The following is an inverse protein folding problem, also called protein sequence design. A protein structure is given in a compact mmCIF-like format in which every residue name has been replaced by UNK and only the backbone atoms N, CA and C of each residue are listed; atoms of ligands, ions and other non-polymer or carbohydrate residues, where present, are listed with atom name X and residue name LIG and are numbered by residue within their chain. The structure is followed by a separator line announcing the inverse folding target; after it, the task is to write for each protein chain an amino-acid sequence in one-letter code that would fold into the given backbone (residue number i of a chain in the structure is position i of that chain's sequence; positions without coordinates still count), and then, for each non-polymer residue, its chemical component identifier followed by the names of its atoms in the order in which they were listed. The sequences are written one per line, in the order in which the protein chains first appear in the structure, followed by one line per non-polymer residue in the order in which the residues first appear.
data_IF_944722614111
#
_entry.id   IF_944722614111
#
_cell.length_a   1.000
_cell.length_b   1.000
_cell.length_c   1.000
_cell.angle_alpha   90.00
_cell.angle_beta   90.00
_cell.angle_gamma   90.00
#
_symmetry.space_group_name_H-M   'P 1'
#
loop_
_entity.id
_entity.type
_entity.pdbx_description
1 polymer ?
#
# COMPACT_ATOMS: atom_id res chain seq x y z
N UNK A 1 73.21 0.80 -63.12
CA UNK A 1 71.78 0.54 -63.16
C UNK A 1 70.96 -0.09 -61.70
N UNK A 2 70.23 1.27 -61.23
CA UNK A 2 69.61 0.96 -59.74
C UNK A 2 68.20 0.82 -59.76
N UNK A 3 67.67 -0.08 -59.10
CA UNK A 3 66.61 -0.30 -59.55
C UNK A 3 66.28 -0.27 -57.43
N UNK A 4 65.47 1.20 -57.72
CA UNK A 4 64.57 1.52 -56.78
C UNK A 4 63.09 0.81 -56.42
N UNK A 5 63.18 -0.09 -55.12
CA UNK A 5 61.91 -0.59 -54.81
C UNK A 5 60.96 0.30 -53.38
N UNK A 6 59.77 0.71 -54.03
CA UNK A 6 59.24 1.73 -53.79
C UNK A 6 58.17 0.42 -52.21
N UNK A 7 58.23 0.79 -51.12
CA UNK A 7 57.54 0.30 -49.76
C UNK A 7 56.23 1.04 -49.58
N UNK A 8 55.09 0.06 -50.12
CA UNK A 8 53.93 0.56 -49.68
C UNK A 8 53.72 0.43 -47.65
N UNK A 9 53.77 1.30 -47.17
CA UNK A 9 53.23 1.66 -45.74
C UNK A 9 51.87 1.26 -45.68
N UNK A 10 51.27 0.37 -45.17
CA UNK A 10 50.17 0.46 -44.54
C UNK A 10 49.32 0.75 -43.74
N UNK A 11 48.69 1.76 -43.66
CA UNK A 11 48.15 2.77 -42.57
C UNK A 11 46.63 1.65 -41.55
N UNK A 12 47.39 1.32 -40.74
CA UNK A 12 46.37 0.34 -39.69
C UNK A 12 45.38 1.92 -39.33
N UNK A 13 44.33 2.11 -39.15
CA UNK A 13 43.12 2.94 -38.95
C UNK A 13 42.58 1.43 -37.22
N UNK A 14 42.81 2.08 -36.51
CA UNK A 14 42.54 1.36 -35.12
C UNK A 14 41.35 1.95 -34.85
N UNK A 15 40.53 1.55 -34.89
CA UNK A 15 38.67 2.06 -34.99
C UNK A 15 38.26 2.03 -33.13
N UNK A 16 38.61 2.54 -32.35
CA UNK A 16 38.18 2.45 -30.94
C UNK A 16 36.43 2.90 -30.90
N UNK A 17 35.96 1.70 -30.65
CA UNK A 17 34.56 1.64 -30.47
C UNK A 17 34.00 2.21 -28.98
N UNK A 18 34.20 3.76 -29.33
CA UNK A 18 33.25 3.69 -27.41
C UNK A 18 31.95 3.15 -27.49
N UNK A 19 31.95 2.44 -26.57
CA UNK A 19 30.54 1.54 -25.53
C UNK A 19 30.78 2.57 -25.11
N UNK A 20 29.43 3.76 -25.78
CA UNK A 20 28.63 4.16 -24.73
C UNK A 20 27.76 3.36 -23.72
N UNK A 21 28.12 2.74 -22.13
CA UNK A 21 27.33 2.07 -21.50
C UNK A 21 25.86 2.88 -20.86
N UNK A 22 24.90 2.83 -21.52
CA UNK A 22 24.02 3.39 -21.03
C UNK A 22 23.06 3.20 -19.73
N UNK A 23 23.40 3.90 -18.95
CA UNK A 23 22.90 3.18 -17.86
C UNK A 23 21.21 3.45 -17.51
N UNK A 24 20.48 2.21 -18.03
CA UNK A 24 19.13 2.54 -17.38
C UNK A 24 18.96 2.19 -16.33
N UNK A 25 18.85 3.82 -15.85
CA UNK A 25 18.19 4.21 -14.49
C UNK A 25 16.77 3.29 -14.81
N UNK A 26 16.86 2.76 -13.32
CA UNK A 26 15.68 1.83 -13.50
C UNK A 26 14.54 2.67 -12.80
N UNK A 27 13.59 2.74 -13.40
CA UNK A 27 12.42 3.58 -12.74
C UNK A 27 12.03 3.66 -11.36
N UNK A 28 12.21 4.44 -10.14
CA UNK A 28 11.79 4.76 -9.17
C UNK A 28 10.53 3.45 -8.88
N UNK A 29 10.81 2.47 -7.91
CA UNK A 29 9.61 1.83 -6.90
C UNK A 29 8.74 3.25 -6.90
N UNK A 30 7.13 2.96 -6.88
CA UNK A 30 5.94 3.91 -7.05
C UNK A 30 5.12 2.74 -6.30
N UNK A 31 4.16 3.14 -5.58
CA UNK A 31 3.18 3.07 -5.24
C UNK A 31 2.22 3.31 -5.54
N UNK A 32 0.95 1.84 -6.31
CA UNK A 32 -0.06 3.13 -7.04
C UNK A 32 -1.17 2.57 -6.90
N UNK A 33 -2.30 3.31 -6.87
CA UNK A 33 -3.59 3.44 -6.35
C UNK A 33 -4.68 3.37 -7.76
N UNK A 34 -5.39 1.90 -6.95
CA UNK A 34 -6.38 1.99 -7.84
C UNK A 34 -7.84 3.12 -7.52
N UNK A 35 -8.37 2.99 -8.73
CA UNK A 35 -9.53 4.30 -8.64
C UNK A 35 -10.59 3.54 -9.30
N UNK A 36 -12.11 4.20 -8.73
CA UNK A 36 -13.26 3.81 -9.06
C UNK A 36 -13.25 4.77 -10.64
N UNK A 37 -14.06 4.03 -11.02
CA UNK A 37 -15.18 4.97 -12.26
C UNK A 37 -13.73 5.39 -13.60
N UNK A 38 -12.66 4.68 -13.99
CA UNK A 38 -11.94 4.96 -14.60
C UNK A 38 -12.23 4.13 -15.67
N UNK A 39 -13.21 3.23 -16.12
CA UNK A 39 -13.55 1.89 -16.76
C UNK A 39 -14.58 2.68 -17.63
N UNK A 40 -14.93 2.63 -18.91
CA UNK A 40 -16.00 2.87 -19.94
C UNK A 40 -16.94 1.97 -19.65
N UNK A 41 -18.18 2.05 -19.53
CA UNK A 41 -19.12 0.23 -19.67
C UNK A 41 -18.71 -0.34 -21.01
N UNK A 42 -18.21 -0.42 -22.02
CA UNK A 42 -18.10 -0.76 -23.00
C UNK A 42 -16.73 -1.53 -22.78
N UNK A 43 -15.77 -0.91 -21.58
CA UNK A 43 -14.22 -1.73 -21.68
C UNK A 43 -14.55 -2.62 -20.34
N UNK A 44 -15.80 -2.22 -19.65
CA UNK A 44 -16.19 -2.96 -18.33
C UNK A 44 -16.79 -4.61 -18.83
N UNK A 45 -17.67 -4.49 -19.33
CA UNK A 45 -18.13 -5.32 -19.85
C UNK A 45 -16.95 -6.43 -20.88
N UNK A 46 -16.19 -5.93 -21.41
CA UNK A 46 -14.99 -6.71 -22.17
C UNK A 46 -14.15 -7.67 -20.98
N UNK A 47 -14.09 -6.87 -20.27
CA UNK A 47 -13.49 -7.20 -19.00
C UNK A 47 -13.63 -8.25 -18.31
N UNK A 48 -15.19 -8.33 -17.87
CA UNK A 48 -16.31 -8.53 -17.22
C UNK A 48 -16.33 -10.33 -18.09
N UNK A 49 -16.17 -10.32 -18.92
CA UNK A 49 -16.04 -11.57 -20.05
C UNK A 49 -15.14 -12.65 -19.52
N UNK A 50 -14.06 -11.91 -19.51
CA UNK A 50 -13.04 -12.91 -19.23
C UNK A 50 -12.67 -13.04 -17.50
N UNK A 51 -13.03 -12.41 -16.91
CA UNK A 51 -13.02 -12.75 -15.44
C UNK A 51 -14.24 -12.37 -14.62
N UNK A 52 -15.74 -13.08 -14.74
CA UNK A 52 -16.64 -13.56 -14.10
C UNK A 52 -16.66 -12.51 -12.83
N UNK A 53 -15.49 -13.34 -11.71
CA UNK A 53 -15.43 -12.91 -10.17
C UNK A 53 -15.44 -11.44 -9.96
N UNK A 54 -14.55 -10.67 -10.99
CA UNK A 54 -14.39 -9.16 -10.80
C UNK A 54 -15.58 -8.50 -10.75
N UNK A 55 -16.28 -9.06 -11.19
CA UNK A 55 -17.70 -8.15 -12.07
C UNK A 55 -19.01 -8.32 -11.10
N UNK A 56 -19.16 -9.28 -10.14
CA UNK A 56 -20.24 -9.71 -9.22
C UNK A 56 -20.40 -8.25 -8.58
N UNK A 57 -19.61 -7.22 -8.19
CA UNK A 57 -19.99 -5.99 -7.64
C UNK A 57 -19.52 -5.03 -8.53
N UNK A 58 -20.00 -5.01 -9.67
CA UNK A 58 -19.95 -4.25 -10.47
C UNK A 58 -19.35 -2.53 -10.10
N UNK A 59 -20.05 -1.63 -9.08
CA UNK A 59 -20.11 -0.64 -8.47
C UNK A 59 -18.73 -0.72 -7.36
N UNK A 60 -18.20 -1.87 -7.09
CA UNK A 60 -16.82 -1.90 -6.44
C UNK A 60 -15.19 -2.18 -7.11
N UNK A 61 -15.79 -2.50 -8.71
CA UNK A 61 -14.74 -2.67 -9.70
C UNK A 61 -13.73 -1.47 -9.52
N UNK A 62 -12.81 -1.56 -8.71
CA UNK A 62 -11.60 -0.36 -8.96
C UNK A 62 -10.44 -1.15 -10.39
N UNK A 63 -9.33 0.07 -10.73
CA UNK A 63 -8.77 -0.11 -11.86
C UNK A 63 -7.16 1.24 -12.00
N UNK A 64 -6.23 0.38 -12.41
CA UNK A 64 -5.30 1.07 -12.32
C UNK A 64 -4.39 1.00 -13.44
N UNK A 65 -3.76 1.87 -14.60
CA UNK A 65 -2.90 1.73 -15.58
C UNK A 65 -1.41 2.32 -14.71
N UNK A 66 -0.63 1.19 -15.27
CA UNK A 66 0.49 1.29 -14.90
C UNK A 66 1.25 1.52 -16.08
N UNK A 67 2.67 2.33 -16.31
CA UNK A 67 3.24 3.05 -17.25
C UNK A 67 3.45 2.21 -17.91
N UNK A 68 3.84 1.06 -17.96
CA UNK A 68 4.22 -0.19 -19.15
C UNK A 68 2.91 -0.69 -20.46
N UNK A 69 1.70 0.00 -19.46
CA UNK A 69 0.74 0.12 -20.30
C UNK A 69 -0.21 -1.38 -19.81
N UNK A 70 0.14 -2.07 -18.41
CA UNK A 70 -0.80 -3.11 -18.19
C UNK A 70 -1.85 -2.66 -17.25
N UNK A 71 -3.10 -2.83 -17.65
CA UNK A 71 -4.51 -2.53 -16.74
C UNK A 71 -4.30 -3.48 -15.55
N UNK A 72 -5.06 -3.27 -14.49
CA UNK A 72 -4.86 -3.75 -13.21
C UNK A 72 -6.20 -3.57 -12.82
N UNK A 73 -6.94 -4.70 -12.25
CA UNK A 73 -8.64 -5.01 -11.83
C UNK A 73 -8.89 -5.65 -10.31
N UNK A 74 -9.64 -4.44 -9.13
CA UNK A 74 -9.59 -4.93 -7.84
C UNK A 74 -11.25 -4.79 -7.66
N UNK A 75 -11.39 -6.56 -7.06
CA UNK A 75 -12.42 -6.01 -6.37
C UNK A 75 -12.98 -7.02 -5.37
N UNK A 76 -12.70 -7.50 -4.44
CA UNK A 76 -13.43 -8.25 -3.52
C UNK A 76 -12.71 -9.58 -3.14
N UNK A 77 -11.38 -8.85 -3.22
CA UNK A 77 -10.72 -9.92 -2.79
C UNK A 77 -10.11 -10.57 -4.33
N UNK A 78 -10.47 -9.85 -5.52
CA UNK A 78 -10.13 -10.84 -6.82
C UNK A 78 -9.28 -9.35 -7.51
N UNK A 79 -8.12 -9.94 -8.05
CA UNK A 79 -6.90 -9.22 -8.76
C UNK A 79 -7.07 -9.62 -9.92
N UNK A 80 -6.64 -8.78 -11.01
CA UNK A 80 -6.19 -9.45 -12.05
C UNK A 80 -5.45 -8.42 -13.03
N UNK A 81 -4.46 -8.62 -13.65
CA UNK A 81 -3.62 -7.83 -14.87
C UNK A 81 -4.19 -8.44 -16.47
N UNK A 82 -4.10 -7.29 -16.74
CA UNK A 82 -4.03 -7.55 -18.39
C UNK A 82 -3.17 -6.58 -19.21
N UNK A 83 -3.12 -7.28 -20.30
CA UNK A 83 -2.06 -6.44 -21.45
C UNK A 83 -3.34 -5.75 -22.11
N UNK A 84 -3.25 -4.38 -22.35
CA UNK A 84 -3.96 -3.23 -23.34
C UNK A 84 -3.28 -3.51 -24.75
N UNK A 85 -3.83 -3.58 -25.70
CA UNK A 85 -3.88 -3.18 -27.02
C UNK A 85 -4.76 -2.37 -27.55
N UNK A 86 -4.55 -2.23 -29.01
CA UNK A 86 -5.35 -1.59 -30.05
C UNK A 86 -6.74 -2.26 -30.57
N UNK A 87 -6.85 -3.94 -30.36
CA UNK A 87 -7.91 -4.55 -30.03
C UNK A 87 -8.53 -4.84 -29.20
N UNK A 88 -8.41 -4.53 -27.56
CA UNK A 88 -9.10 -5.10 -26.67
C UNK A 88 -7.88 -5.07 -25.57
N UNK A 89 -8.67 -6.09 -24.59
CA UNK A 89 -7.59 -6.66 -23.21
C UNK A 89 -7.55 -7.54 -23.51
N UNK A 90 -6.40 -8.26 -23.12
CA UNK A 90 -5.91 -9.54 -22.66
C UNK A 90 -5.38 -10.08 -21.24
N UNK A 91 -6.30 -11.40 -20.57
CA UNK A 91 -6.14 -11.32 -19.29
C UNK A 91 -4.64 -12.20 -19.24
N UNK A 92 -3.94 -11.49 -18.71
CA UNK A 92 -2.69 -12.00 -18.73
C UNK A 92 -2.35 -13.22 -17.34
N UNK A 93 -2.50 -12.23 -16.05
CA UNK A 93 -2.83 -13.34 -14.42
C UNK A 93 -3.85 -12.62 -13.75
N UNK A 94 -4.38 -13.33 -13.03
CA UNK A 94 -5.53 -13.41 -11.90
C UNK A 94 -4.87 -13.66 -10.49
N UNK A 95 -5.39 -13.05 -9.77
CA UNK A 95 -5.15 -13.84 -8.30
C UNK A 95 -6.68 -13.79 -7.38
N UNK A 96 -6.23 -14.42 -6.37
CA UNK A 96 -7.65 -14.37 -5.60
C UNK A 96 -7.06 -14.33 -4.22
N UNK A 97 -7.44 -13.65 -3.15
CA UNK A 97 -7.51 -13.96 -1.85
C UNK A 97 -8.36 -13.79 -0.84
N UNK A 98 -8.81 -15.19 0.05
CA UNK A 98 -10.40 -14.93 0.91
C UNK A 98 -10.27 -14.19 1.65
N UNK A 99 -11.08 -13.24 1.86
CA UNK A 99 -11.50 -12.23 2.89
C UNK A 99 -12.27 -12.99 3.74
N UNK A 100 -12.42 -13.01 5.13
CA UNK A 100 -13.15 -13.20 6.03
C UNK A 100 -14.07 -12.63 5.43
N UNK A 101 -15.88 -12.98 6.20
CA UNK A 101 -17.44 -12.77 5.93
C UNK A 101 -17.52 -11.58 6.80
N UNK A 102 -17.79 -10.61 6.49
CA UNK A 102 -17.82 -9.24 7.75
C UNK A 102 -18.62 -9.74 8.60
N UNK A 103 -18.79 -10.27 10.20
CA UNK A 103 -19.57 -10.12 10.78
C UNK A 103 -20.04 -9.06 11.67
N UNK A 104 -21.48 -8.54 10.89
CA UNK A 104 -21.84 -7.51 11.77
C UNK A 104 -21.44 -7.16 13.82
N UNK A 105 -21.98 -8.75 13.79
CA UNK A 105 -22.28 -8.35 15.64
C UNK A 105 -20.48 -8.45 15.75
N UNK A 106 -19.71 -9.02 15.29
CA UNK A 106 -18.40 -8.54 15.72
C UNK A 106 -17.71 -7.01 15.27
N UNK A 107 -18.21 -6.46 14.95
CA UNK A 107 -17.81 -4.71 14.37
C UNK A 107 -16.28 -5.16 13.46
N UNK A 108 -16.45 -6.14 12.45
CA UNK A 108 -15.29 -6.47 11.84
C UNK A 108 -15.49 -6.84 10.59
N UNK A 109 -14.62 -6.47 9.62
CA UNK A 109 -14.88 -6.65 8.22
C UNK A 109 -13.15 -6.57 7.65
N UNK A 110 -12.75 -7.53 6.43
CA UNK A 110 -11.70 -7.39 5.69
C UNK A 110 -11.90 -6.68 4.32
N UNK A 111 -10.49 -6.06 3.97
CA UNK A 111 -10.93 -5.31 2.54
C UNK A 111 -9.31 -5.24 1.71
N UNK A 112 -9.59 -5.64 0.89
CA UNK A 112 -7.97 -5.12 0.14
C UNK A 112 -7.73 -3.62 -0.14
N UNK A 113 -6.86 -2.88 1.01
CA UNK A 113 -6.79 -1.80 0.60
C UNK A 113 -6.26 -1.60 -1.03
N UNK A 114 -6.78 -0.33 -1.75
CA UNK A 114 -6.67 0.11 -2.84
C UNK A 114 -5.16 0.50 -3.94
N UNK A 115 -4.25 0.02 -3.12
CA UNK A 115 -2.84 0.18 -3.50
C UNK A 115 -2.30 -1.35 -3.98
N UNK A 116 -1.20 -0.82 -5.14
CA UNK A 116 -0.08 -2.01 -5.48
C UNK A 116 1.00 -1.58 -4.81
N UNK A 117 1.40 -2.40 -4.21
CA UNK A 117 2.61 -1.96 -3.53
C UNK A 117 4.01 -2.43 -4.46
N UNK A 118 5.14 -2.25 -4.88
CA UNK A 118 6.00 -2.75 -5.18
C UNK A 118 6.98 -3.12 -4.48
N UNK A 119 7.64 -4.09 -5.04
CA UNK A 119 8.73 -5.48 -3.56
C UNK A 119 9.88 -5.27 -5.23
N UNK A 120 9.81 -5.05 -5.84
CA UNK A 120 10.73 -4.84 -7.49
C UNK A 120 10.15 -5.00 -8.51
N UNK A 121 10.77 -4.97 -9.29
CA UNK A 121 10.53 -4.59 -10.69
C UNK A 121 9.79 -5.64 -10.98
N UNK A 122 8.38 -5.68 -11.60
CA UNK A 122 7.28 -6.35 -12.07
C UNK A 122 6.73 -7.53 -11.11
N UNK A 123 7.39 -7.22 -9.60
CA UNK A 123 6.61 -7.74 -8.70
C UNK A 123 5.87 -6.83 -7.60
N UNK A 124 4.91 -7.68 -7.02
CA UNK A 124 3.88 -6.75 -6.36
C UNK A 124 3.04 -7.32 -5.49
N UNK A 125 2.88 -6.38 -4.21
CA UNK A 125 1.90 -7.10 -3.08
C UNK A 125 0.88 -5.88 -2.96
N UNK A 126 -0.36 -6.47 -2.42
CA UNK A 126 -1.49 -5.99 -2.33
C UNK A 126 -1.77 -6.14 -0.31
N UNK A 127 -1.80 -4.83 0.24
CA UNK A 127 -2.47 -5.11 1.81
C UNK A 127 -3.98 -5.42 1.86
N UNK A 128 -4.36 -6.73 2.81
CA UNK A 128 -5.92 -6.86 3.34
C UNK A 128 -5.69 -6.08 4.50
N UNK A 129 -6.41 -4.97 4.74
CA UNK A 129 -6.76 -4.66 5.82
C UNK A 129 -7.95 -5.32 6.65
N UNK A 130 -7.57 -5.78 7.98
CA UNK A 130 -8.38 -6.13 9.17
C UNK A 130 -8.95 -4.88 9.96
N UNK A 131 -10.31 -4.55 9.75
CA UNK A 131 -10.64 -3.26 11.19
C UNK A 131 -11.09 -3.90 11.73
N UNK A 132 -11.51 -3.43 13.07
CA UNK A 132 -12.51 -3.66 13.95
C UNK A 132 -12.73 -1.92 14.44
N UNK A 133 -14.17 -2.08 14.86
CA UNK A 133 -14.67 -0.77 15.89
C UNK A 133 -15.56 -1.16 16.48
N UNK A 134 -15.49 -0.18 17.70
CA UNK A 134 -16.62 -0.29 18.70
C UNK A 134 -17.32 1.29 18.89
N UNK A 135 -18.21 1.99 19.46
CA UNK A 135 -18.71 2.78 20.10
C UNK A 135 -19.71 2.77 21.09
N UNK A 136 -19.61 3.62 22.08
CA UNK A 136 -19.82 3.25 23.52
C UNK A 136 -20.75 5.28 23.46
N UNK A 137 -21.23 5.00 24.75
CA UNK A 137 -22.06 6.58 24.90
C UNK A 137 -20.90 7.70 25.08
N UNK A 138 -19.53 7.33 25.80
CA UNK A 138 -18.40 8.43 25.72
C UNK A 138 -17.72 8.65 24.53
N UNK A 139 -17.79 7.66 23.69
CA UNK A 139 -16.68 7.98 22.55
C UNK A 139 -16.74 6.58 21.71
N UNK A 140 -15.83 6.35 21.23
CA UNK A 140 -15.34 4.71 20.64
C UNK A 140 -13.82 4.92 19.69
N UNK A 141 -13.50 3.46 19.37
CA UNK A 141 -11.85 3.65 19.09
C UNK A 141 -12.39 2.56 17.54
N UNK A 142 -11.50 2.69 16.72
CA UNK A 142 -11.41 1.83 15.61
C UNK A 142 -9.81 1.18 15.32
N UNK A 143 -9.90 0.19 14.97
CA UNK A 143 -8.26 -0.83 14.90
C UNK A 143 -8.36 -0.96 13.40
N UNK A 144 -7.29 -0.90 13.00
CA UNK A 144 -7.02 -1.63 11.63
C UNK A 144 -5.54 -1.87 11.91
N UNK A 145 -5.55 -3.13 11.14
CA UNK A 145 -4.26 -4.06 10.82
C UNK A 145 -4.11 -4.96 9.37
N UNK A 146 -2.74 -4.09 8.57
CA UNK A 146 -2.62 -4.86 7.80
C UNK A 146 -1.71 -6.15 7.77
N UNK A 147 -2.25 -7.43 6.91
CA UNK A 147 -1.38 -8.17 5.88
C UNK A 147 -1.04 -8.05 4.77
N UNK A 148 0.34 -7.99 4.54
CA UNK A 148 0.82 -8.35 3.03
C UNK A 148 1.25 -9.30 2.26
N UNK A 149 0.06 -9.35 1.17
CA UNK A 149 0.18 -10.89 0.37
C UNK A 149 0.86 -10.14 -1.23
N UNK A 150 2.27 -11.26 -1.55
CA UNK A 150 2.57 -10.87 -2.58
C UNK A 150 2.08 -12.01 -3.86
N UNK A 151 1.76 -10.87 -4.77
CA UNK A 151 1.21 -11.27 -5.81
C UNK A 151 1.65 -12.47 -6.90
N UNK A 152 2.03 -13.62 -6.75
CA UNK A 152 3.37 -14.38 -7.55
C UNK A 152 2.75 -14.89 -8.64
N UNK A 153 3.98 -15.15 -9.93
CA UNK A 153 3.60 -14.90 -11.31
C UNK A 153 2.41 -16.74 -11.83
N UNK A 154 2.85 -17.17 -10.71
CA UNK A 154 1.76 -18.30 -10.74
C UNK A 154 0.47 -18.70 -10.38
N UNK A 155 -0.02 -16.68 -9.99
CA UNK A 155 -1.53 -16.94 -9.98
C UNK A 155 -1.42 -17.19 -8.65
N UNK A 156 -0.36 -17.31 -7.79
CA UNK A 156 -0.97 -17.96 -6.12
C UNK A 156 -0.31 -16.71 -5.77
N UNK A 157 -1.38 -16.29 -4.13
CA UNK A 157 -0.68 -15.39 -3.39
C UNK A 157 0.27 -15.76 -1.93
N UNK A 158 0.72 -15.15 -1.70
CA UNK A 158 2.07 -15.41 -0.79
C UNK A 158 1.42 -14.24 0.24
N UNK A 159 1.43 -14.81 1.82
CA UNK A 159 1.19 -13.79 2.98
C UNK A 159 2.26 -13.74 3.46
N UNK A 160 3.53 -12.11 3.71
CA UNK A 160 5.07 -12.18 4.18
C UNK A 160 4.73 -11.37 5.26
N UNK A 161 3.74 -10.57 5.22
CA UNK A 161 3.87 -9.43 6.57
C UNK A 161 2.10 -9.97 7.38
N UNK A 162 1.89 -10.09 8.49
CA UNK A 162 0.85 -10.10 9.10
C UNK A 162 0.49 -9.03 10.41
N UNK A 163 -0.87 -8.74 10.52
CA UNK A 163 -1.62 -8.01 11.51
C UNK A 163 -0.40 -7.26 11.98
N UNK A 164 0.30 -6.48 11.23
CA UNK A 164 0.85 -4.89 11.58
C UNK A 164 -0.09 -4.16 11.67
N UNK A 165 0.15 -2.54 12.81
CA UNK A 165 -0.71 -1.91 12.98
C UNK A 165 -0.79 -0.73 11.91
N UNK A 166 -1.97 -0.61 11.21
CA UNK A 166 -1.85 0.14 10.26
C UNK A 166 -2.76 1.25 10.37
N UNK A 167 -3.56 1.57 10.99
CA UNK A 167 -4.58 3.23 11.40
C UNK A 167 -5.16 2.63 12.88
N UNK A 168 -5.24 3.92 13.79
CA UNK A 168 -5.60 3.30 15.07
C UNK A 168 -6.45 4.71 15.04
N UNK A 169 -7.63 4.87 15.47
CA UNK A 169 -8.13 5.48 16.00
C UNK A 169 -9.15 6.08 17.40
N UNK A 170 -9.03 7.05 18.63
CA UNK A 170 -9.51 6.43 19.64
C UNK A 170 -10.07 8.12 20.07
N UNK A 171 -11.78 7.74 20.61
CA UNK A 171 -11.70 9.08 21.64
C UNK A 171 -12.90 8.78 22.73
N UNK A 172 -12.08 9.87 23.28
CA UNK A 172 -12.88 9.67 24.74
C UNK A 172 -13.46 10.75 25.28
N UNK A 173 -14.77 11.27 25.53
CA UNK A 173 -15.22 11.99 26.25
C UNK A 173 -14.82 12.73 27.68
N UNK A 174 -14.24 13.75 27.41
CA UNK A 174 -13.78 14.92 28.63
C UNK A 174 -14.59 15.43 29.27
N UNK A 175 -15.47 16.24 28.66
CA UNK A 175 -16.60 16.83 29.02
C UNK A 175 -18.17 16.41 30.00
N UNK A 176 -18.27 16.58 30.99
CA UNK A 176 -19.25 15.77 31.91
C UNK A 176 -20.19 17.34 32.09
N UNK A 177 -20.00 18.97 32.34
CA UNK A 177 -20.92 19.39 33.06
C UNK A 177 -20.41 20.99 31.47
N UNK A 178 -21.54 21.67 31.77
CA UNK A 178 -21.61 22.77 30.85
C UNK A 178 -19.87 23.63 31.34
N UNK A 179 -19.24 23.76 32.52
CA UNK A 179 -18.67 24.24 32.70
C UNK A 179 -17.32 23.84 31.99
N UNK A 180 -16.99 22.28 32.15
CA UNK A 180 -16.12 21.58 30.84
C UNK A 180 -16.25 21.96 29.84
N UNK A 181 -17.61 21.74 29.21
CA UNK A 181 -17.29 22.55 27.81
C UNK A 181 -17.05 23.78 27.80
N UNK A 182 -17.13 24.85 28.44
CA UNK A 182 -16.99 26.42 28.32
C UNK A 182 -15.43 26.32 28.84
N UNK A 183 -14.44 25.71 29.61
CA UNK A 183 -13.13 25.46 30.19
C UNK A 183 -12.33 25.22 28.79
N UNK A 184 -12.68 24.26 28.30
CA UNK A 184 -12.54 23.22 26.93
C UNK A 184 -12.64 24.08 26.01
N UNK A 185 -13.03 25.58 25.54
CA UNK A 185 -13.64 25.75 23.97
C UNK A 185 -14.60 24.76 23.48
N UNK A 186 -14.92 23.68 23.98
CA UNK A 186 -15.68 22.90 23.31
C UNK A 186 -14.89 21.60 22.68
N UNK A 187 -13.63 21.93 22.83
CA UNK A 187 -12.93 20.60 22.80
C UNK A 187 -13.00 19.25 24.39
N UNK A 188 -13.95 18.56 24.20
CA UNK A 188 -14.44 17.75 24.80
C UNK A 188 -14.31 16.11 24.24
N UNK A 189 -13.42 16.08 23.92
CA UNK A 189 -12.48 14.26 24.09
C UNK A 189 -11.33 14.49 23.93
N UNK A 190 -10.57 13.88 24.34
CA UNK A 190 -9.24 12.76 24.01
C UNK A 190 -9.33 12.15 23.03
N UNK A 191 -8.46 12.62 22.01
CA UNK A 191 -8.53 11.65 20.91
C UNK A 191 -6.80 11.24 20.45
N UNK A 192 -6.67 10.16 20.47
CA UNK A 192 -5.27 9.32 19.97
C UNK A 192 -5.42 8.52 18.45
N UNK A 193 -4.43 9.12 17.86
CA UNK A 193 -4.57 8.16 15.98
C UNK A 193 -3.09 7.58 16.32
N UNK A 194 -2.93 6.95 15.54
CA UNK A 194 -1.72 6.38 15.23
C UNK A 194 -1.96 5.79 13.65
N UNK A 195 -1.30 6.17 12.39
CA UNK A 195 -1.07 6.11 10.76
C UNK A 195 0.10 5.58 10.11
N UNK A 196 0.13 4.11 9.59
CA UNK A 196 1.02 3.80 8.34
C UNK A 196 1.48 4.39 7.37
N UNK A 197 2.92 5.29 7.06
CA UNK A 197 3.09 5.52 5.74
C UNK A 197 4.09 4.61 5.37
N UNK A 198 3.63 3.91 3.86
CA UNK A 198 4.68 3.18 3.70
C UNK A 198 5.37 3.56 2.61
N UNK A 199 6.70 3.18 2.05
CA UNK A 199 7.85 4.31 0.93
C UNK A 199 8.48 2.61 0.71
N UNK A 200 8.47 2.37 -0.84
CA UNK A 200 9.55 1.62 -1.12
C UNK A 200 10.96 2.59 -1.48
N UNK A 201 11.84 1.83 -0.94
CA UNK A 201 13.19 2.56 -0.78
C UNK A 201 14.34 1.98 -1.51
N UNK A 202 13.96 0.55 -1.74
CA UNK A 202 15.05 -0.03 -3.11
C UNK A 202 14.06 -1.24 -3.22
N UNK A 203 14.64 -2.56 -4.50
CA UNK A 203 13.88 -3.81 -4.08
C UNK A 203 14.27 -3.69 -3.21
N UNK A 204 13.09 -5.05 -2.75
CA UNK A 204 12.91 -5.74 -1.46
C UNK A 204 13.09 -4.75 -0.46
N UNK A 205 13.37 -3.55 0.03
CA UNK A 205 13.33 -3.17 1.01
C UNK A 205 12.33 -1.68 0.80
N UNK A 206 11.62 -1.88 2.03
CA UNK A 206 10.35 -1.01 2.31
C UNK A 206 10.59 0.13 3.31
N UNK A 207 10.14 1.18 3.87
CA UNK A 207 10.28 1.88 5.04
C UNK A 207 9.04 2.07 5.69
N UNK A 208 8.61 1.47 6.80
CA UNK A 208 7.38 1.84 7.46
C UNK A 208 7.72 3.14 8.21
N UNK A 209 6.68 4.63 8.19
CA UNK A 209 6.83 5.29 9.20
C UNK A 209 5.35 5.38 9.97
N UNK A 210 5.72 5.28 11.21
CA UNK A 210 4.30 5.12 12.06
C UNK A 210 4.41 6.51 12.58
N UNK A 211 3.10 7.04 12.82
CA UNK A 211 3.37 8.66 13.01
C UNK A 211 1.72 8.03 14.25
N UNK A 212 2.14 8.76 15.37
CA UNK A 212 0.91 8.81 16.17
C UNK A 212 1.22 10.30 16.70
N UNK A 213 -0.23 10.33 17.79
CA UNK A 213 -0.58 12.10 18.27
C UNK A 213 -1.94 11.04 18.77
N UNK A 214 -1.30 11.96 20.43
CA UNK A 214 -2.75 12.39 21.59
C UNK A 214 -2.80 13.65 21.46
N UNK A 215 -4.02 14.00 21.47
CA UNK A 215 -4.84 15.16 21.91
C UNK A 215 -5.35 15.26 23.23
N UNK A 216 -5.34 16.10 24.39
CA UNK A 216 -5.85 15.79 25.94
C UNK A 216 -6.56 16.82 25.25
N UNK A 217 -7.94 16.64 25.95
CA UNK A 217 -8.76 17.93 26.13
C UNK A 217 -8.00 19.14 27.61
N UNK A 218 -8.67 20.02 27.22
CA UNK A 218 -8.38 20.90 28.71
C UNK A 218 -9.33 20.38 29.68
N UNK A 219 -10.30 19.54 29.48
CA UNK A 219 -11.28 19.50 30.23
C UNK A 219 -10.92 17.98 30.91
N UNK A 220 -9.98 17.35 30.62
CA UNK A 220 -9.06 15.58 30.81
C UNK A 220 -9.07 15.79 32.17
N UNK A 221 -9.18 14.16 33.29
CA UNK A 221 -8.79 14.07 33.91
C UNK A 221 -7.63 12.98 34.41
N UNK A 222 -7.43 13.11 33.06
CA UNK A 222 -6.32 11.41 32.54
C UNK A 222 -5.29 11.94 33.47
N UNK A 223 -4.89 12.97 33.40
CA UNK A 223 -3.58 13.43 33.75
C UNK A 223 -2.31 13.90 32.57
N UNK A 224 -2.69 12.91 31.27
CA UNK A 224 -2.09 13.22 30.45
C UNK A 224 -1.35 14.17 29.34
N UNK A 225 -0.66 14.63 28.77
CA UNK A 225 -0.41 15.45 27.80
C UNK A 225 -0.30 15.02 26.44
N UNK A 226 -0.92 16.20 25.57
CA UNK A 226 -1.03 16.11 24.10
C UNK A 226 0.26 16.06 23.97
N UNK A 227 0.80 15.24 23.06
CA UNK A 227 2.32 14.72 22.38
C UNK A 227 1.87 14.24 20.75
N UNK A 228 2.95 14.37 20.01
CA UNK A 228 3.24 13.92 18.41
C UNK A 228 4.93 12.91 18.42
N UNK A 229 4.21 12.00 18.41
CA UNK A 229 5.63 10.80 17.92
C UNK A 229 5.28 9.76 16.09
N UNK A 230 6.87 9.94 16.08
CA UNK A 230 6.97 9.10 14.99
C UNK A 230 8.11 7.74 14.61
N UNK A 231 8.09 7.06 14.34
CA UNK A 231 9.02 6.17 14.35
C UNK A 231 9.03 5.32 12.75
N UNK A 232 10.35 5.36 12.29
CA UNK A 232 10.57 4.48 11.01
C UNK A 232 11.12 2.94 11.43
N UNK A 233 10.48 2.38 9.93
CA UNK A 233 11.05 0.85 10.66
C UNK A 233 11.63 0.64 8.84
N UNK A 234 12.76 -0.25 8.97
CA UNK A 234 13.36 -0.44 7.41
C UNK A 234 12.61 -1.99 7.36
N UNK A 235 12.46 -2.42 6.38
CA UNK A 235 11.46 -3.80 6.31
C UNK A 235 12.32 -4.81 5.22
N UNK A 236 12.71 -5.38 5.57
CA UNK A 236 13.78 -6.52 4.32
C UNK A 236 12.75 -7.68 4.13
N UNK A 237 12.00 -7.26 2.83
CA UNK A 237 11.52 -8.34 2.10
C UNK A 237 11.99 -9.99 1.70
N UNK A 238 13.13 -10.11 1.83
CA UNK A 238 13.99 -11.12 2.24
C UNK A 238 13.88 -11.94 3.09
N UNK A 239 13.90 -11.28 4.48
CA UNK A 239 13.60 -11.73 5.99
C UNK A 239 12.16 -12.19 5.93
N UNK A 240 12.05 -13.18 6.93
CA UNK A 240 10.95 -13.40 7.96
C UNK A 240 10.17 -11.95 8.84
N UNK A 241 9.70 -10.96 8.66
CA UNK A 241 9.67 -9.79 9.12
C UNK A 241 9.07 -9.78 10.55
N UNK A 242 9.59 -9.20 11.50
CA UNK A 242 9.24 -8.98 12.69
C UNK A 242 8.01 -8.10 12.92
N UNK A 243 7.76 -8.67 14.05
CA UNK A 243 6.30 -7.49 14.51
C UNK A 243 6.82 -6.22 14.69
N UNK A 244 6.46 -5.40 14.49
CA UNK A 244 6.93 -4.05 14.72
C UNK A 244 6.87 -3.67 15.76
N UNK A 245 8.18 -3.07 16.78
CA UNK A 245 8.49 -2.17 17.84
C UNK A 245 7.74 -1.09 18.00
N UNK A 246 6.66 -1.14 18.11
CA UNK A 246 6.22 0.71 18.50
C UNK A 246 6.09 0.70 19.82
N UNK A 247 5.88 2.19 20.36
CA UNK A 247 6.59 2.89 21.77
C UNK A 247 5.04 2.51 22.55
N UNK A 248 5.70 1.75 24.04
CA UNK A 248 4.89 1.40 24.33
C UNK A 248 3.18 2.34 25.26
N UNK A 249 3.62 3.56 24.66
CA UNK A 249 3.69 4.96 25.48
C UNK A 249 2.35 5.42 24.49
N UNK A 250 2.77 4.32 23.47
CA UNK A 250 1.53 4.91 22.07
C UNK A 250 0.08 4.71 22.44
N UNK A 251 -0.23 3.38 23.43
CA UNK A 251 -1.05 2.87 23.72
C UNK A 251 -2.44 2.35 23.31
N UNK A 252 -1.68 1.98 21.69
CA UNK A 252 -2.65 1.40 20.24
C UNK A 252 -3.13 0.29 20.32
N UNK A 253 -2.62 -0.69 21.89
CA UNK A 253 -3.64 -1.90 21.49
C UNK A 253 -4.58 -1.64 22.89
N UNK A 254 -4.87 -0.56 23.72
CA UNK A 254 -5.79 -0.17 24.68
C UNK A 254 -6.94 -0.32 23.64
N UNK A 255 -7.36 -0.57 22.79
CA UNK A 255 -8.56 -0.68 22.35
C UNK A 255 -9.08 -2.37 21.32
N UNK A 256 -8.98 -2.98 22.77
CA UNK A 256 -9.36 -4.44 22.61
C UNK A 256 -9.86 -5.15 24.13
#
# INVERSE_FOLDING_TARGET
MLKYKMGLGGMILIGASAYISASVFAAPLQILDFKKGQLSATEQTQLCEQVKELCQQRTQLQSLKTPDQTLWLLSEGNIAQFATSTTGFKLLKQWRIQLAASEEMARSSQYIFPKLFPMEQNRYAVAVIDTFSESYSGGGASVERASFYELKDSGKTHRFIENYPFHFYRMIRACFSEQDYESSKGKCHDEDSLGLDIRPIKPMLWQFRYRYSLDVSPASDSGEKSFKGSRNLNIDLNKAPEQPNIPEEWDYEGAG
#
